data_IF_494734524146
#
_entry.id   IF_494734524146
#
_cell.length_a   1.000
_cell.length_b   1.000
_cell.length_c   1.000
_cell.angle_alpha   90.00
_cell.angle_beta   90.00
_cell.angle_gamma   90.00
#
_symmetry.space_group_name_H-M   'P 1'
#
loop_
_entity.id
_entity.type
_entity.pdbx_description
1 polymer ?
#
# COMPACT_ATOMS: atom_id res chain seq x y z
N UNK A 1 -6.73 -41.59 -6.93
CA UNK A 1 -5.47 -40.39 -6.96
C UNK A 1 -5.70 -38.99 -7.36
N UNK A 2 -5.48 -38.53 -6.59
CA UNK A 2 -6.48 -36.91 -6.90
C UNK A 2 -4.90 -36.00 -6.71
N UNK A 3 -4.84 -35.47 -7.59
CA UNK A 3 -3.71 -34.53 -7.81
C UNK A 3 -3.83 -33.51 -6.81
N UNK A 4 -2.72 -33.35 -6.54
CA UNK A 4 -2.89 -31.80 -5.52
C UNK A 4 -3.35 -30.55 -6.74
N UNK A 5 -4.38 -29.61 -6.44
CA UNK A 5 -4.44 -28.29 -6.86
C UNK A 5 -3.39 -27.51 -6.25
N UNK A 6 -3.74 -26.32 -7.12
CA UNK A 6 -3.82 -25.11 -6.82
C UNK A 6 -2.65 -24.63 -5.71
N UNK A 7 -1.57 -24.07 -6.95
CA UNK A 7 -0.07 -23.19 -6.15
C UNK A 7 0.14 -22.37 -7.45
N UNK A 8 -0.70 -21.81 -7.90
CA UNK A 8 -0.76 -20.01 -8.62
C UNK A 8 -0.52 -19.22 -7.22
N UNK A 9 0.18 -18.93 -6.62
CA UNK A 9 0.31 -17.38 -6.16
C UNK A 9 -0.80 -16.83 -6.59
N UNK A 10 -1.57 -16.53 -6.26
CA UNK A 10 -2.81 -15.24 -6.72
C UNK A 10 -1.72 -13.81 -6.33
N UNK A 11 -1.53 -12.96 -7.20
CA UNK A 11 -0.88 -11.62 -7.19
C UNK A 11 -2.39 -11.08 -6.35
N UNK A 12 -1.89 -10.90 -5.02
CA UNK A 12 -2.73 -10.20 -3.99
C UNK A 12 -3.79 -9.35 -4.93
N UNK A 13 -5.00 -9.82 -4.96
CA UNK A 13 -6.29 -8.22 -5.09
C UNK A 13 -6.21 -7.23 -4.25
N UNK A 14 -5.29 -6.50 -4.99
CA UNK A 14 -5.62 -5.41 -4.43
C UNK A 14 -6.68 -4.24 -5.06
N UNK A 15 -7.21 -4.03 -4.10
CA UNK A 15 -8.54 -3.19 -4.39
C UNK A 15 -7.99 -1.41 -4.13
N UNK A 16 -8.34 -0.61 -5.28
CA UNK A 16 -8.15 0.85 -5.43
C UNK A 16 -9.44 1.46 -6.30
N UNK A 17 -9.61 2.00 -4.96
CA UNK A 17 -10.86 3.44 -5.38
C UNK A 17 -11.13 4.55 -4.98
N UNK A 18 -11.50 5.55 -5.77
CA UNK A 18 -11.83 6.64 -5.53
C UNK A 18 -13.32 7.02 -5.43
N UNK A 19 -13.51 7.31 -4.38
CA UNK A 19 -14.75 7.64 -3.73
C UNK A 19 -14.99 9.07 -4.58
N UNK A 20 -16.74 9.20 -4.96
CA UNK A 20 -17.13 10.50 -5.60
C UNK A 20 -16.76 11.90 -4.51
N UNK A 21 -16.27 11.75 -3.31
CA UNK A 21 -15.12 12.45 -2.72
C UNK A 21 -13.99 13.20 -2.78
N UNK A 22 -13.56 12.30 -3.84
CA UNK A 22 -11.92 12.48 -4.00
C UNK A 22 -10.74 11.76 -2.96
N UNK A 23 -11.63 11.23 -1.92
CA UNK A 23 -11.00 9.93 -1.62
C UNK A 23 -10.61 9.02 -2.05
N UNK A 24 -9.19 8.54 -2.08
CA UNK A 24 -8.53 7.22 -2.34
C UNK A 24 -7.81 6.43 -1.57
N UNK A 25 -8.92 5.14 -1.73
CA UNK A 25 -9.25 3.96 -1.17
C UNK A 25 -8.14 3.05 -1.05
N UNK A 26 -7.19 2.40 -0.74
CA UNK A 26 -6.07 1.63 -0.89
C UNK A 26 -6.42 0.35 -0.11
N UNK A 27 -6.57 -0.91 -0.71
CA UNK A 27 -6.50 -2.20 0.55
C UNK A 27 -5.53 -3.11 -0.31
N UNK A 28 -5.19 -3.91 0.80
CA UNK A 28 -4.01 -5.64 0.26
C UNK A 28 -3.01 -5.73 1.38
N UNK A 29 -2.81 -7.03 1.74
CA UNK A 29 -1.90 -7.34 2.67
C UNK A 29 -0.81 -6.75 2.01
N UNK A 30 0.00 -6.69 0.74
CA UNK A 30 1.09 -5.72 0.69
C UNK A 30 1.70 -4.90 1.35
N UNK A 31 0.13 -3.97 1.86
CA UNK A 31 0.77 -2.65 2.56
C UNK A 31 0.85 -2.97 4.33
N UNK A 32 0.47 -4.14 4.68
CA UNK A 32 1.04 -4.46 5.99
C UNK A 32 2.40 -5.42 6.21
N UNK A 33 2.73 -5.82 4.88
CA UNK A 33 3.92 -6.15 4.36
C UNK A 33 5.34 -5.44 4.19
N UNK A 34 4.78 -4.70 3.96
CA UNK A 34 5.76 -3.36 3.57
C UNK A 34 5.75 -2.48 4.71
N UNK A 35 5.03 -2.55 5.74
CA UNK A 35 4.97 -1.66 7.03
C UNK A 35 4.50 -0.58 6.90
N UNK A 36 3.24 0.02 5.72
CA UNK A 36 2.89 0.96 5.70
C UNK A 36 2.04 1.24 6.63
N UNK A 37 1.11 0.18 7.27
CA UNK A 37 -0.11 -0.01 8.01
C UNK A 37 0.60 0.33 9.52
N UNK A 38 1.70 -0.07 9.62
CA UNK A 38 2.57 0.16 10.63
C UNK A 38 3.36 1.74 11.05
N UNK A 39 3.73 2.21 10.61
CA UNK A 39 4.32 3.42 10.04
C UNK A 39 3.58 4.35 11.53
N UNK A 40 4.19 4.92 12.40
CA UNK A 40 3.69 6.02 12.73
C UNK A 40 3.65 7.43 12.34
N UNK A 41 4.23 7.49 10.98
CA UNK A 41 4.22 8.58 10.31
C UNK A 41 3.81 8.08 8.78
N UNK A 42 3.24 8.77 8.08
CA UNK A 42 3.68 8.60 6.09
C UNK A 42 3.91 9.65 6.01
N UNK A 43 5.01 9.84 5.21
CA UNK A 43 4.93 10.87 3.58
C UNK A 43 4.36 10.56 2.61
N UNK A 44 3.28 11.43 2.66
CA UNK A 44 2.41 11.72 0.93
C UNK A 44 2.87 12.96 0.34
N UNK A 45 3.42 12.48 -0.94
CA UNK A 45 4.08 13.56 -1.78
C UNK A 45 3.21 13.32 -3.06
N UNK A 46 2.42 14.83 -3.75
CA UNK A 46 1.92 14.37 -4.97
C UNK A 46 2.68 14.70 -6.42
N UNK A 47 2.70 14.31 -7.37
CA UNK A 47 3.24 14.48 -9.11
C UNK A 47 2.32 14.58 -9.35
N UNK A 48 2.38 15.25 -11.17
CA UNK A 48 1.16 15.09 -12.17
C UNK A 48 1.37 13.36 -12.53
N UNK A 49 0.33 13.08 -11.78
CA UNK A 49 -0.27 11.33 -12.09
C UNK A 49 -0.04 10.22 -11.29
N UNK A 50 0.91 10.73 -10.08
CA UNK A 50 1.58 9.78 -9.58
C UNK A 50 1.22 10.75 -7.71
N UNK A 51 1.00 9.65 -7.11
CA UNK A 51 0.99 9.48 -5.62
C UNK A 51 1.90 8.76 -4.94
N UNK A 52 2.65 9.36 -4.64
CA UNK A 52 3.89 8.35 -3.47
C UNK A 52 3.59 8.67 -2.06
N UNK A 53 3.20 7.68 -1.62
CA UNK A 53 3.29 6.78 0.35
C UNK A 53 4.32 5.98 0.24
N UNK A 54 4.89 6.98 1.41
CA UNK A 54 6.28 6.49 1.92
C UNK A 54 6.40 6.07 3.63
N UNK A 55 6.81 5.09 4.08
CA UNK A 55 7.07 5.13 6.31
C UNK A 55 7.97 6.49 5.80
N UNK A 56 7.86 7.48 7.27
CA UNK A 56 8.60 8.27 7.53
C UNK A 56 9.79 7.59 8.50
N UNK A 57 11.12 7.87 7.95
CA UNK A 57 12.03 7.53 9.01
C UNK A 57 12.13 8.53 9.66
N UNK A 58 12.00 8.01 11.26
CA UNK A 58 12.60 8.59 12.47
C UNK A 58 14.08 9.00 12.64
N UNK A 59 13.97 10.00 11.91
CA UNK A 59 15.36 10.51 11.85
C UNK A 59 15.28 11.97 10.80
N UNK A 60 15.45 13.34 11.32
CA UNK A 60 16.52 14.18 10.76
C UNK A 60 15.93 15.83 9.89
N UNK A 61 14.60 15.63 10.42
CA UNK A 61 14.27 17.49 10.35
C UNK A 61 15.51 18.13 11.23
N UNK A 62 16.77 18.56 10.47
CA UNK A 62 17.32 19.56 11.28
C UNK A 62 16.97 21.02 10.83
N UNK A 63 16.74 21.75 11.64
CA UNK A 63 16.36 22.90 11.48
C UNK A 63 17.62 23.64 10.79
#
# INVERSE_FOLDING_TARGET
>A
MISPGKHCAQPAKTARWVQENGELVIAGDWLTESGITNAEQLEVTAAPGVIRVQRREEGGFRA
#
